data_IF_306714465013
#
_entry.id   IF_306714465013
#
_cell.length_a   1.000
_cell.length_b   1.000
_cell.length_c   1.000
_cell.angle_alpha   90.00
_cell.angle_beta   90.00
_cell.angle_gamma   90.00
#
_symmetry.space_group_name_H-M   'P 1'
#
loop_
_entity.id
_entity.type
_entity.pdbx_description
1 polymer ?
#
# COMPACT_ATOMS: atom_id res chain seq x y z
N UNK A 1 2.90 -6.34 19.54
CA UNK A 1 3.33 -5.02 17.68
C UNK A 1 3.70 -6.26 16.72
N UNK A 2 3.00 -6.63 15.58
CA UNK A 2 2.81 -7.51 14.63
C UNK A 2 4.21 -7.75 14.00
N UNK A 3 4.20 -6.13 13.38
CA UNK A 3 5.83 -5.74 12.34
C UNK A 3 6.96 -5.53 13.53
N UNK A 4 6.76 -5.45 14.46
CA UNK A 4 8.18 -5.54 14.89
C UNK A 4 8.00 -7.22 16.09
N UNK A 5 7.56 -8.12 15.99
CA UNK A 5 8.01 -9.20 16.49
C UNK A 5 9.28 -9.59 16.25
N UNK A 6 9.48 -10.72 17.13
CA UNK A 6 10.81 -11.74 16.71
C UNK A 6 10.86 -12.53 15.86
N UNK A 7 10.34 -12.77 15.68
CA UNK A 7 9.98 -13.83 13.99
C UNK A 7 10.14 -12.94 12.72
N UNK A 8 9.30 -11.82 13.13
CA UNK A 8 9.64 -11.40 11.70
C UNK A 8 10.91 -10.55 11.44
N UNK A 9 11.40 -9.81 12.50
CA UNK A 9 13.26 -9.82 12.96
C UNK A 9 13.97 -10.65 12.50
N UNK A 10 14.01 -11.79 12.68
CA UNK A 10 14.86 -12.93 12.84
C UNK A 10 14.91 -13.49 11.13
N UNK A 11 12.96 -13.35 10.69
CA UNK A 11 13.31 -13.23 9.34
C UNK A 11 13.87 -12.35 8.33
N UNK A 12 13.62 -11.54 8.55
CA UNK A 12 14.34 -10.44 7.77
C UNK A 12 15.61 -10.58 7.92
N UNK A 13 16.61 -10.86 9.19
CA UNK A 13 17.53 -10.98 9.30
C UNK A 13 18.15 -12.05 8.29
N UNK A 14 17.59 -12.82 8.08
CA UNK A 14 17.96 -13.89 6.91
C UNK A 14 17.94 -13.78 5.53
N UNK A 15 17.34 -12.33 5.12
CA UNK A 15 16.86 -12.16 3.92
C UNK A 15 17.33 -10.79 3.67
N UNK A 16 18.58 -10.20 4.40
CA UNK A 16 18.86 -8.94 4.10
C UNK A 16 19.80 -8.88 3.05
N UNK A 17 20.13 -9.29 2.21
CA UNK A 17 20.64 -9.28 0.91
C UNK A 17 19.85 -9.39 -0.13
N UNK A 18 18.14 -9.68 0.28
CA UNK A 18 17.04 -8.98 -0.77
C UNK A 18 16.16 -8.26 -0.38
N UNK A 19 16.14 -7.94 0.94
CA UNK A 19 14.76 -6.75 1.67
C UNK A 19 15.74 -6.29 2.44
N UNK A 20 15.63 -4.26 2.51
CA UNK A 20 16.00 -3.71 3.26
C UNK A 20 14.39 -2.99 3.75
N UNK A 21 14.67 -2.65 4.87
CA UNK A 21 13.00 -1.97 5.70
C UNK A 21 13.86 -1.13 6.15
N UNK A 22 12.84 0.23 5.70
CA UNK A 22 12.59 1.21 6.10
C UNK A 22 11.29 1.29 7.09
N UNK A 23 11.87 2.04 8.73
CA UNK A 23 10.82 2.35 9.64
C UNK A 23 10.46 3.93 9.11
N UNK A 24 9.38 3.76 10.02
CA UNK A 24 8.35 5.08 9.42
C UNK A 24 8.18 5.42 11.08
N UNK A 25 8.63 6.86 11.34
CA UNK A 25 8.16 7.29 12.74
C UNK A 25 6.39 6.85 13.10
N UNK A 26 6.14 6.84 14.81
CA UNK A 26 4.53 5.97 14.78
C UNK A 26 3.50 7.19 14.21
N UNK A 27 2.78 6.81 14.43
CA UNK A 27 1.90 7.80 14.00
C UNK A 27 2.43 8.63 12.68
N UNK A 28 2.62 8.70 11.97
CA UNK A 28 3.05 9.21 10.47
C UNK A 28 2.50 8.47 9.26
N UNK A 29 1.21 8.67 9.36
CA UNK A 29 0.89 7.88 8.07
C UNK A 29 0.99 8.54 6.25
N UNK A 30 1.00 10.49 6.66
CA UNK A 30 1.78 10.88 5.53
C UNK A 30 3.30 10.26 4.99
N UNK A 31 3.86 9.57 5.50
CA UNK A 31 5.12 9.22 5.32
C UNK A 31 5.18 7.56 4.53
N UNK A 32 3.89 7.47 4.45
CA UNK A 32 3.60 6.06 3.72
C UNK A 32 3.38 5.90 2.39
N UNK A 33 3.90 5.58 1.36
CA UNK A 33 3.54 5.67 -0.14
C UNK A 33 2.31 4.93 -0.39
N UNK A 34 1.78 4.47 0.44
CA UNK A 34 0.63 3.26 0.28
C UNK A 34 -0.71 4.19 0.83
N UNK A 35 -0.76 4.97 1.62
CA UNK A 35 -1.88 6.19 1.41
C UNK A 35 -2.08 6.61 0.50
N UNK A 36 -1.28 6.90 -0.49
CA UNK A 36 -1.68 7.71 -2.03
C UNK A 36 -2.57 6.39 -2.73
N UNK A 37 -1.99 5.04 -2.88
CA UNK A 37 -2.83 3.68 -3.18
C UNK A 37 -3.86 3.64 -2.79
N UNK A 38 -3.89 3.43 -1.48
CA UNK A 38 -5.39 3.79 -0.12
C UNK A 38 -6.17 4.56 -0.81
N UNK A 39 -5.85 6.07 -0.67
CA UNK A 39 -6.54 7.04 -1.35
C UNK A 39 -7.45 6.38 -2.44
N UNK A 40 -6.72 6.47 -3.54
CA UNK A 40 -7.17 6.05 -4.71
C UNK A 40 -8.09 4.61 -5.08
N UNK A 41 -8.12 3.87 -3.99
CA UNK A 41 -8.90 2.41 -4.05
C UNK A 41 -10.04 3.21 -3.69
N UNK A 42 -9.91 4.00 -2.37
CA UNK A 42 -11.19 4.09 -1.49
C UNK A 42 -11.79 4.75 -2.38
N UNK A 43 -11.91 6.34 -3.08
CA UNK A 43 -12.16 7.02 -3.98
C UNK A 43 -12.75 5.81 -5.36
N UNK A 44 -12.20 4.79 -5.73
CA UNK A 44 -12.75 3.80 -6.76
C UNK A 44 -13.27 3.34 -6.35
N UNK A 45 -13.85 2.52 -5.29
CA UNK A 45 -14.65 1.90 -4.78
C UNK A 45 -16.32 2.78 -4.32
N UNK A 46 -15.78 3.71 -3.75
CA UNK A 46 -17.52 4.60 -3.46
C UNK A 46 -17.39 5.51 -4.12
N UNK A 47 -16.73 5.51 -5.37
CA UNK A 47 -17.66 5.87 -6.53
C UNK A 47 -19.34 4.86 -7.75
N UNK A 48 -18.27 3.65 -7.02
CA UNK A 48 -19.75 2.52 -7.46
C UNK A 48 -20.63 2.09 -6.85
N UNK A 49 -22.17 1.50 -7.51
CA UNK A 49 -22.99 1.09 -6.48
C UNK A 49 -22.15 0.27 -5.40
N UNK A 50 -22.55 0.56 -4.50
CA UNK A 50 -22.55 -0.06 -2.71
C UNK A 50 -22.07 -1.40 -2.74
N UNK A 51 -21.15 -1.85 -2.42
CA UNK A 51 -20.79 -3.21 -2.14
C UNK A 51 -21.39 -3.78 -0.86
N UNK A 52 -22.04 -4.25 -0.63
CA UNK A 52 -23.10 -4.53 0.52
C UNK A 52 -22.75 -5.77 0.94
N UNK A 53 -21.66 -6.89 0.29
CA UNK A 53 -21.00 -7.61 0.89
C UNK A 53 -19.58 -8.02 1.41
N UNK A 54 -18.81 -8.50 1.97
CA UNK A 54 -17.12 -8.80 2.44
C UNK A 54 -17.16 -9.10 0.60
N UNK A 55 -17.79 -10.15 -0.02
CA UNK A 55 -17.56 -10.76 -1.16
C UNK A 55 -17.23 -10.15 -2.29
N UNK A 56 -17.90 -8.93 -2.53
CA UNK A 56 -18.53 -7.59 -3.41
C UNK A 56 -17.28 -6.77 -3.21
N UNK A 57 -16.83 -6.72 -1.83
CA UNK A 57 -15.64 -5.85 -1.69
C UNK A 57 -14.74 -5.78 -1.95
N UNK A 58 -14.01 -7.49 -1.92
CA UNK A 58 -13.21 -8.16 -2.37
C UNK A 58 -12.66 -7.96 -3.67
N UNK A 59 -13.75 -8.31 -4.54
CA UNK A 59 -13.69 -8.68 -5.76
C UNK A 59 -13.74 -7.24 -6.38
N UNK A 60 -14.49 -6.19 -5.88
CA UNK A 60 -13.73 -4.51 -6.42
C UNK A 60 -12.47 -4.25 -5.75
N UNK A 61 -11.71 -4.52 -4.75
CA UNK A 61 -10.87 -4.26 -4.79
C UNK A 61 -10.12 -4.64 -5.49
N UNK A 62 -9.86 -5.94 -5.62
CA UNK A 62 -8.86 -6.72 -6.95
C UNK A 62 -9.31 -6.48 -8.25
N UNK A 63 -10.13 -6.29 -8.31
CA UNK A 63 -10.85 -5.72 -9.77
C UNK A 63 -9.70 -3.95 -10.34
N UNK A 64 -9.65 -3.56 -9.37
CA UNK A 64 -9.38 -2.02 -9.04
C UNK A 64 -7.73 -2.29 -9.13
N UNK A 65 -7.05 -3.11 -8.53
CA UNK A 65 -5.88 -3.41 -8.05
C UNK A 65 -5.45 -3.44 -9.95
N UNK A 66 -5.94 -4.91 -9.86
CA UNK A 66 -5.84 -5.25 -11.60
C UNK A 66 -5.87 -3.98 -12.85
N UNK A 67 -6.57 -3.18 -12.68
CA UNK A 67 -6.30 -1.87 -13.37
C UNK A 67 -5.14 -1.44 -13.36
N UNK A 68 -5.04 -0.77 -12.09
CA UNK A 68 -3.77 0.59 -11.51
C UNK A 68 -2.12 -0.44 -12.07
N UNK A 69 -2.16 -1.72 -11.81
CA UNK A 69 -1.09 -2.53 -11.96
C UNK A 69 -0.61 -3.21 -13.67
N UNK A 70 -1.62 -2.36 -14.59
CA UNK A 70 -1.77 -2.09 -15.49
C UNK A 70 -0.56 -0.41 -16.13
N UNK A 71 -1.03 0.22 -15.34
CA UNK A 71 -0.63 1.77 -15.46
C UNK A 71 0.65 2.17 -14.85
N UNK A 72 1.69 1.91 -14.96
CA UNK A 72 2.99 1.96 -14.59
C UNK A 72 2.77 3.55 -14.27
N UNK A 73 2.69 4.67 -15.13
CA UNK A 73 2.28 5.87 -14.77
C UNK A 73 1.70 6.12 -13.64
N UNK A 74 0.81 5.68 -13.61
CA UNK A 74 -0.60 5.66 -12.33
C UNK A 74 0.56 5.36 -11.08
N UNK A 75 1.20 4.48 -10.99
CA UNK A 75 2.03 3.60 -9.88
C UNK A 75 3.08 4.88 -9.59
N UNK A 76 3.68 5.16 -10.64
CA UNK A 76 4.61 6.53 -10.30
C UNK A 76 4.53 7.40 -9.70
N UNK A 77 3.07 7.86 -10.44
CA UNK A 77 2.81 9.16 -9.78
C UNK A 77 2.10 9.26 -8.20
N UNK A 78 2.07 8.15 -7.39
CA UNK A 78 1.85 8.15 -5.42
C UNK A 78 3.10 8.19 -5.36
N UNK A 79 4.14 7.45 -5.89
CA UNK A 79 5.68 8.31 -5.19
C UNK A 79 5.95 9.96 -5.34
N UNK A 80 4.75 10.60 -6.15
CA UNK A 80 5.65 12.21 -6.36
C UNK A 80 5.61 12.99 -5.34
N UNK A 81 4.11 12.80 -4.34
CA UNK A 81 3.67 13.32 -3.51
C UNK A 81 4.81 13.36 -2.22
N UNK A 82 5.09 14.81 -1.81
CA UNK A 82 7.03 15.18 -1.82
C UNK A 82 7.14 14.51 -0.35
N UNK A 83 5.92 14.52 0.83
CA UNK A 83 6.20 13.36 1.83
C UNK A 83 6.70 11.93 1.63
N UNK A 84 6.18 11.49 0.48
CA UNK A 84 6.72 9.82 0.21
C UNK A 84 7.78 10.20 -0.86
N UNK A 85 8.10 10.97 -1.64
CA UNK A 85 9.29 11.04 -2.27
C UNK A 85 10.79 10.44 -1.92
N UNK A 86 10.85 10.11 -0.91
CA UNK A 86 11.68 9.02 -0.34
C UNK A 86 11.74 7.71 -1.05
N UNK A 87 10.66 7.27 -1.55
CA UNK A 87 10.33 5.78 -1.24
C UNK A 87 10.17 5.39 -3.19
N UNK A 88 10.55 6.67 -3.92
CA UNK A 88 10.20 6.81 -5.41
C UNK A 88 11.15 6.40 -6.09
#
# INVERSE_FOLDING_TARGET
RVHHGKAVKAWLGRHRDRIEVFYLPSYSPELNPNEMANADLKQSVTRRAPTRTRLQLVKATAHHYRVVQKQPERIRRYFQHDPVRYAA
#
